data_IF_009150546673
#
_entry.id   IF_009150546673
#
_cell.length_a   1.000
_cell.length_b   1.000
_cell.length_c   1.000
_cell.angle_alpha   90.00
_cell.angle_beta   90.00
_cell.angle_gamma   90.00
#
_symmetry.space_group_name_H-M   'P 1'
#
loop_
_entity.id
_entity.type
_entity.pdbx_description
1 polymer ?
#
# COMPACT_ATOMS: atom_id res chain seq x y z
N UNK A 1 0.30 -33.91 21.33
CA UNK A 1 0.66 -32.95 21.18
C UNK A 1 0.84 -33.12 20.95
N UNK A 2 2.32 -32.59 20.59
CA UNK A 2 2.84 -32.46 20.13
C UNK A 2 2.93 -31.52 20.70
N UNK A 3 3.90 -31.09 20.90
CA UNK A 3 4.57 -30.29 21.48
C UNK A 3 5.09 -29.95 20.91
N UNK A 4 5.02 -29.46 20.29
CA UNK A 4 5.12 -28.69 20.16
C UNK A 4 6.20 -27.99 20.08
N UNK A 5 6.19 -27.22 19.20
CA UNK A 5 7.64 -26.53 19.33
C UNK A 5 7.05 -25.11 19.91
N UNK A 6 8.02 -24.49 20.71
CA UNK A 6 7.08 -23.26 21.37
C UNK A 6 6.92 -22.18 20.14
N UNK A 7 5.99 -21.50 20.35
CA UNK A 7 5.77 -20.37 19.80
C UNK A 7 6.69 -19.25 19.96
N UNK A 8 7.56 -18.80 18.93
CA UNK A 8 8.18 -17.41 19.01
C UNK A 8 7.23 -16.48 19.54
N UNK A 9 7.92 -15.40 20.56
CA UNK A 9 7.09 -14.30 21.10
C UNK A 9 7.66 -13.53 19.77
N UNK A 10 6.87 -12.41 19.44
CA UNK A 10 7.06 -11.27 18.55
C UNK A 10 7.40 -10.21 19.60
N UNK A 11 8.20 -9.59 19.22
CA UNK A 11 8.63 -8.67 19.74
C UNK A 11 9.24 -7.12 19.01
N UNK A 12 8.50 -6.14 19.10
CA UNK A 12 7.85 -5.22 18.14
C UNK A 12 8.58 -4.00 18.20
N UNK A 13 9.63 -3.41 17.46
CA UNK A 13 10.37 -2.51 17.97
C UNK A 13 11.03 -1.31 16.75
N UNK A 14 10.82 -0.47 17.08
CA UNK A 14 11.21 0.70 15.98
C UNK A 14 12.45 1.00 15.93
N UNK A 15 13.10 0.96 14.52
CA UNK A 15 14.44 1.49 14.23
C UNK A 15 14.77 3.08 14.66
N UNK A 16 15.83 3.48 14.65
CA UNK A 16 16.08 5.32 14.74
C UNK A 16 15.19 5.59 13.78
N UNK A 17 15.37 5.11 12.53
CA UNK A 17 15.22 6.33 11.39
C UNK A 17 13.55 5.81 11.14
N UNK A 18 12.95 5.07 11.58
CA UNK A 18 11.59 4.91 11.58
C UNK A 18 10.97 6.22 11.54
N UNK A 19 9.54 5.92 10.58
CA UNK A 19 8.89 7.30 10.56
C UNK A 19 7.98 7.08 9.85
N UNK A 20 6.46 7.51 10.10
CA UNK A 20 5.27 7.40 9.27
C UNK A 20 4.99 8.36 8.37
N UNK A 21 4.29 8.24 7.39
CA UNK A 21 4.46 9.43 6.00
C UNK A 21 2.77 8.94 5.78
N UNK A 22 2.49 10.23 5.28
CA UNK A 22 1.01 9.70 3.83
C UNK A 22 1.65 9.69 2.77
N UNK A 23 0.54 9.15 2.01
CA UNK A 23 0.73 8.87 1.18
C UNK A 23 -0.83 9.19 0.34
N UNK A 24 -1.21 9.78 -0.82
CA UNK A 24 -2.17 9.42 -1.50
C UNK A 24 -1.44 8.71 -3.24
N UNK A 25 -0.50 8.41 -3.38
CA UNK A 25 0.13 7.72 -5.04
C UNK A 25 0.89 6.68 -4.25
N UNK A 26 0.51 5.66 -5.13
CA UNK A 26 1.22 4.09 -4.99
C UNK A 26 1.29 3.44 -6.20
N UNK A 27 2.64 3.31 -6.71
CA UNK A 27 3.46 2.58 -7.78
C UNK A 27 3.69 1.15 -7.24
N UNK A 28 3.65 0.63 -8.71
CA UNK A 28 4.05 -0.81 -7.91
C UNK A 28 5.26 -1.58 -9.52
N UNK A 29 6.11 -2.08 -8.99
CA UNK A 29 7.17 -2.61 -10.25
C UNK A 29 7.36 -3.91 -9.66
N UNK A 30 6.93 -4.60 -10.98
CA UNK A 30 7.43 -6.37 -10.26
C UNK A 30 8.79 -6.54 -11.12
N UNK A 31 9.31 -7.43 -10.24
CA UNK A 31 10.45 -8.44 -10.85
C UNK A 31 10.28 -9.99 -10.95
N UNK A 32 10.60 -10.50 -11.13
CA UNK A 32 10.83 -12.18 -10.88
C UNK A 32 11.06 -12.29 -9.01
N UNK A 33 11.59 -11.26 -8.81
CA UNK A 33 12.64 -11.56 -7.20
C UNK A 33 12.13 -10.60 -6.00
N UNK A 34 11.27 -9.32 -6.45
CA UNK A 34 10.90 -8.75 -5.56
C UNK A 34 9.78 -7.88 -6.63
N UNK A 35 9.11 -7.11 -5.17
CA UNK A 35 7.63 -5.96 -5.85
C UNK A 35 8.76 -4.44 -5.12
N UNK A 36 8.64 -3.94 -5.70
CA UNK A 36 8.54 -2.15 -5.30
C UNK A 36 7.45 -1.33 -5.31
N UNK A 37 7.20 -1.42 -3.89
CA UNK A 37 6.13 -0.35 -3.84
C UNK A 37 6.41 0.99 -3.48
N UNK A 38 6.05 1.87 -4.46
CA UNK A 38 6.54 3.46 -4.59
C UNK A 38 5.38 4.74 -3.74
N UNK A 39 5.73 5.43 -2.79
CA UNK A 39 4.49 6.12 -2.19
C UNK A 39 5.09 7.53 -2.24
N UNK A 40 4.00 8.46 -2.90
CA UNK A 40 4.37 9.36 -2.95
C UNK A 40 2.74 10.63 -2.76
N UNK A 41 3.25 11.34 -3.11
CA UNK A 41 2.20 12.52 -2.87
C UNK A 41 1.88 13.23 -4.22
N UNK A 42 0.56 13.44 -4.59
CA UNK A 42 0.26 13.82 -6.02
C UNK A 42 0.27 15.14 -6.02
N UNK A 43 0.46 15.95 -6.80
CA UNK A 43 0.00 17.92 -6.98
C UNK A 43 -0.34 18.01 -8.42
N UNK A 44 -1.49 18.72 -8.06
CA UNK A 44 -2.10 19.14 -9.57
C UNK A 44 -1.65 20.72 -9.85
N UNK A 45 -0.79 20.73 -10.47
CA UNK A 45 0.30 22.31 -10.34
C UNK A 45 -1.21 22.79 -11.43
N UNK A 46 -1.53 22.52 -12.30
CA UNK A 46 -2.35 23.23 -13.14
C UNK A 46 -3.16 22.00 -13.68
N UNK A 47 -4.22 22.40 -14.86
CA UNK A 47 -5.08 21.38 -15.24
C UNK A 47 -4.26 20.60 -16.10
N UNK A 48 -3.25 20.95 -16.91
CA UNK A 48 -2.39 19.96 -17.89
C UNK A 48 -1.13 19.21 -16.73
N UNK A 49 -0.77 18.95 -15.73
CA UNK A 49 0.41 18.84 -15.23
C UNK A 49 0.12 18.45 -13.74
N UNK A 50 0.55 16.88 -13.29
CA UNK A 50 0.37 16.45 -12.71
C UNK A 50 1.24 16.19 -11.57
N UNK A 51 2.17 16.31 -11.04
CA UNK A 51 3.72 16.05 -10.05
C UNK A 51 3.16 15.12 -9.51
N UNK A 52 4.26 14.10 -9.14
CA UNK A 52 4.05 13.12 -8.10
C UNK A 52 5.29 12.83 -7.48
N UNK A 53 5.57 13.46 -6.34
CA UNK A 53 6.46 13.15 -5.78
C UNK A 53 6.59 12.30 -4.66
N UNK A 54 7.59 11.44 -5.21
CA UNK A 54 8.34 9.63 -4.64
C UNK A 54 8.94 9.79 -3.64
N UNK A 55 8.29 9.48 -1.97
CA UNK A 55 8.89 10.00 -0.74
C UNK A 55 9.42 8.18 0.01
N UNK A 56 8.71 7.55 -0.59
CA UNK A 56 9.60 6.21 -0.03
C UNK A 56 9.03 4.90 -1.21
N UNK A 57 10.37 4.58 -1.16
CA UNK A 57 10.14 2.40 -1.49
C UNK A 57 9.98 1.73 -0.85
N UNK A 58 9.63 0.74 -1.33
CA UNK A 58 9.69 -0.34 -0.09
C UNK A 58 9.51 -1.56 -1.21
N UNK A 59 10.53 -2.51 -0.97
CA UNK A 59 10.92 -4.12 -1.59
C UNK A 59 10.41 -4.86 -0.77
N UNK A 60 9.77 -5.21 -1.24
CA UNK A 60 8.78 -6.76 -0.82
C UNK A 60 8.93 -8.22 -1.74
N UNK A 61 9.57 -9.26 -0.90
CA UNK A 61 9.40 -10.49 -1.54
C UNK A 61 7.93 -10.53 -2.02
N UNK A 62 8.03 -11.41 -2.99
CA UNK A 62 6.76 -11.75 -3.79
C UNK A 62 5.97 -12.53 -2.54
N UNK A 63 6.33 -13.48 -1.79
CA UNK A 63 5.45 -13.60 -0.98
C UNK A 63 4.87 -12.75 0.61
N UNK A 64 6.01 -11.89 0.51
CA UNK A 64 5.46 -10.69 1.52
C UNK A 64 4.33 -9.26 0.96
N UNK A 65 4.44 -9.67 -0.29
CA UNK A 65 3.78 -8.41 -0.93
C UNK A 65 2.21 -9.05 -0.88
N UNK A 66 2.27 -10.75 -1.29
CA UNK A 66 1.03 -11.44 -1.57
C UNK A 66 0.52 -11.67 0.11
N UNK A 67 1.16 -11.46 1.19
CA UNK A 67 0.67 -10.98 2.45
C UNK A 67 -0.31 -10.23 2.87
N UNK A 68 0.85 -8.90 2.36
CA UNK A 68 0.40 -7.13 2.37
C UNK A 68 -1.27 -7.52 1.28
N UNK A 69 -1.30 -8.06 0.81
CA UNK A 69 -2.56 -8.10 -0.37
C UNK A 69 -3.65 -8.69 0.59
N UNK A 70 -3.56 -9.87 1.00
CA UNK A 70 -4.36 -10.50 2.26
C UNK A 70 -4.90 -9.93 3.13
N UNK A 71 -3.64 -9.49 3.99
CA UNK A 71 -4.19 -8.15 5.22
C UNK A 71 -4.95 -7.43 4.90
N UNK A 72 -4.69 -6.46 3.87
CA UNK A 72 -5.16 -5.19 3.35
C UNK A 72 -6.59 -5.39 2.76
N UNK A 73 -6.53 -6.41 2.30
CA UNK A 73 -8.33 -6.93 1.74
C UNK A 73 -9.25 -7.42 2.82
N UNK A 74 -8.43 -7.87 3.76
CA UNK A 74 -9.44 -8.45 5.06
C UNK A 74 -9.96 -7.04 6.22
N UNK A 75 -8.68 -6.41 5.98
CA UNK A 75 -9.02 -4.78 6.17
C UNK A 75 -10.00 -4.26 5.78
N UNK A 76 -9.65 -4.02 4.41
CA UNK A 76 -11.05 -3.16 3.51
C UNK A 76 -12.21 -3.79 3.50
N UNK A 77 -12.39 -4.60 3.33
CA UNK A 77 -13.91 -5.62 3.79
C UNK A 77 -14.22 -5.13 5.33
N UNK A 78 -13.38 -5.44 6.03
CA UNK A 78 -14.23 -5.00 7.53
C UNK A 78 -14.74 -3.32 7.74
N UNK A 79 -13.39 -3.04 6.82
CA UNK A 79 -13.97 -0.95 6.79
C UNK A 79 -15.55 -1.20 5.92
N UNK A 80 -15.32 -1.55 5.19
CA UNK A 80 -16.50 -1.21 4.46
C UNK A 80 -17.76 -2.16 5.09
N UNK A 81 -17.59 -3.06 5.56
CA UNK A 81 -18.75 -3.24 6.32
C UNK A 81 -19.08 -2.30 7.30
N UNK A 82 -18.45 -1.49 8.28
CA UNK A 82 -18.22 -0.66 9.30
C UNK A 82 -18.99 0.42 8.55
N UNK A 83 -18.45 0.77 7.71
CA UNK A 83 -18.50 2.61 7.25
C UNK A 83 -18.90 2.37 5.93
N UNK A 84 -19.39 1.45 5.12
CA UNK A 84 -19.72 1.82 3.74
C UNK A 84 -18.75 1.22 2.77
N UNK A 85 -19.53 1.02 1.62
CA UNK A 85 -18.80 0.36 0.58
C UNK A 85 -17.67 1.86 0.15
N UNK A 86 -16.40 1.51 -0.23
CA UNK A 86 -15.14 2.52 -1.05
C UNK A 86 -15.44 2.27 -2.10
N UNK A 87 -15.61 3.64 -2.72
CA UNK A 87 -15.19 3.64 -4.61
C UNK A 87 -13.76 4.45 -4.55
N UNK A 88 -13.20 3.95 -5.75
CA UNK A 88 -12.02 4.41 -6.02
C UNK A 88 -12.23 5.71 -6.34
N UNK A 89 -11.38 6.72 -6.21
CA UNK A 89 -11.32 8.12 -6.44
C UNK A 89 -11.55 8.38 -8.23
N UNK A 90 -12.53 8.68 -8.62
CA UNK A 90 -12.86 9.01 -10.06
C UNK A 90 -11.88 9.36 -10.60
N UNK A 91 -12.10 8.55 -11.81
CA UNK A 91 -10.77 8.95 -12.71
C UNK A 91 -10.98 10.30 -13.41
N UNK A 92 -10.28 11.18 -13.43
CA UNK A 92 -10.90 11.96 -14.63
C UNK A 92 -11.75 11.88 -15.95
N UNK A 93 -12.06 12.52 -16.12
CA UNK A 93 -12.80 11.94 -17.31
C UNK A 93 -12.61 11.43 -18.57
N UNK A 94 -12.27 10.32 -19.21
CA UNK A 94 -11.56 10.40 -20.27
C UNK A 94 -11.73 10.83 -21.69
N UNK A 95 -11.38 11.87 -21.68
CA UNK A 95 -11.51 12.70 -22.83
C UNK A 95 -12.90 12.70 -22.69
N UNK A 96 -13.24 13.12 -24.28
CA UNK A 96 -14.57 13.32 -24.03
C UNK A 96 -15.49 12.32 -23.63
N UNK A 97 -14.82 11.40 -23.52
CA UNK A 97 -15.33 9.89 -23.32
C UNK A 97 -16.14 10.08 -22.77
N UNK A 98 -16.63 10.00 -22.12
CA UNK A 98 -17.26 10.54 -20.97
C UNK A 98 -17.76 10.94 -21.03
#
# INVERSE_FOLDING_TARGET
MNPSHPQPKIQLNQSEDYREIYSNSVQVRVSVWDFLLVFGLVHQETPEQVNVNNALGVYLSPQQAKALWNILGQNLAQYEQTFGALALEPQPPKGPVH
#
